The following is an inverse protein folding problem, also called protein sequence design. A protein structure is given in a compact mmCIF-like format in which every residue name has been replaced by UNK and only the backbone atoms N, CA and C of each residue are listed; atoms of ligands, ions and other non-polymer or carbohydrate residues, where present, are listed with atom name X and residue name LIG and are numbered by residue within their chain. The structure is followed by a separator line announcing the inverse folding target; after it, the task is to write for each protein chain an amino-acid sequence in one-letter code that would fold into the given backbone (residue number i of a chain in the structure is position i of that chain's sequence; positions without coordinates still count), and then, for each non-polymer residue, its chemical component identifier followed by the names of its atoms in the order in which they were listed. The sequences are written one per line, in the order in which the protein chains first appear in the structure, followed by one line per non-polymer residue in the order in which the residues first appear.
data_IF_023964650142
#
_entry.id   IF_023964650142
#
_cell.length_a   1.000
_cell.length_b   1.000
_cell.length_c   1.000
_cell.angle_alpha   90.00
_cell.angle_beta   90.00
_cell.angle_gamma   90.00
#
_symmetry.space_group_name_H-M   'P 1'
#
loop_
_entity.id
_entity.type
_entity.pdbx_description
1 polymer ?
#
# COMPACT_ATOMS: atom_id res chain seq x y z
N UNK A 1 10.09 25.36 12.89
CA UNK A 1 9.54 23.95 11.62
C UNK A 1 9.67 22.26 12.06
N UNK A 2 10.88 21.87 11.43
CA UNK A 2 11.07 20.78 11.62
C UNK A 2 10.94 20.18 13.30
N UNK A 3 11.37 20.69 14.20
CA UNK A 3 11.00 20.35 15.82
C UNK A 3 9.78 20.64 15.79
N UNK A 4 8.77 21.29 15.25
CA UNK A 4 7.37 21.64 15.80
C UNK A 4 6.35 20.48 14.79
N UNK A 5 6.97 20.28 13.96
CA UNK A 5 6.45 18.96 13.32
C UNK A 5 6.81 17.46 14.02
N UNK A 6 7.78 16.92 14.25
CA UNK A 6 8.33 16.31 15.44
C UNK A 6 7.39 16.21 16.48
N UNK A 7 7.33 17.44 17.36
CA UNK A 7 6.38 17.06 18.41
C UNK A 7 5.06 17.04 18.34
N UNK A 8 4.12 17.67 17.32
CA UNK A 8 2.78 17.17 16.85
C UNK A 8 2.34 15.70 16.19
N UNK A 9 3.78 14.78 15.66
CA UNK A 9 3.78 13.85 15.75
C UNK A 9 3.66 12.41 16.81
N UNK A 10 4.61 13.08 17.53
CA UNK A 10 4.93 12.83 19.20
C UNK A 10 3.18 12.56 19.57
N UNK A 11 3.30 14.26 19.77
CA UNK A 11 2.02 14.12 20.46
C UNK A 11 0.82 13.40 19.75
N UNK A 12 0.15 13.53 18.84
CA UNK A 12 -0.42 12.32 17.84
C UNK A 12 -0.89 10.75 18.05
N UNK A 13 0.89 10.54 18.50
CA UNK A 13 0.68 8.99 18.73
C UNK A 13 0.46 8.99 20.22
N UNK A 14 0.87 9.49 21.11
CA UNK A 14 0.94 9.55 23.08
C UNK A 14 -1.01 9.53 22.73
N UNK A 15 -1.45 10.12 22.17
CA UNK A 15 -3.68 10.36 22.21
C UNK A 15 -3.48 9.36 21.37
N UNK A 16 -3.23 9.45 20.18
CA UNK A 16 -3.99 8.27 18.95
C UNK A 16 -5.30 8.94 18.48
N UNK A 17 -5.26 10.04 18.46
CA UNK A 17 -6.57 11.13 18.40
C UNK A 17 -6.83 11.20 16.80
N UNK A 18 -5.77 10.72 15.62
CA UNK A 18 -6.06 10.17 14.20
C UNK A 18 -5.09 9.18 13.30
N UNK A 19 -5.68 9.48 12.36
CA UNK A 19 -5.09 8.13 11.65
C UNK A 19 -4.13 8.21 11.03
N UNK A 20 -4.29 9.42 10.10
CA UNK A 20 -2.92 9.99 9.85
C UNK A 20 -2.64 12.18 10.38
N UNK A 21 -1.46 12.27 9.85
CA UNK A 21 -1.25 13.47 9.74
C UNK A 21 -0.03 13.65 8.53
N UNK A 22 -0.25 14.83 7.81
CA UNK A 22 -0.01 15.16 6.86
C UNK A 22 0.35 16.30 6.73
N UNK A 23 1.56 16.30 5.73
CA UNK A 23 2.50 17.69 6.10
C UNK A 23 2.87 17.76 4.42
N UNK A 24 2.57 18.79 3.68
CA UNK A 24 3.08 19.10 2.53
C UNK A 24 3.58 20.18 2.26
N UNK A 25 4.41 20.23 0.57
CA UNK A 25 5.42 21.15 0.07
C UNK A 25 6.47 21.42 1.20
N UNK A 26 7.00 20.19 1.84
CA UNK A 26 7.96 20.84 2.88
C UNK A 26 8.84 21.24 2.65
N UNK A 27 10.00 22.10 3.14
CA UNK A 27 11.19 22.64 2.67
C UNK A 27 12.35 21.49 2.36
N UNK A 28 13.49 21.36 1.73
CA UNK A 28 13.91 20.34 1.13
C UNK A 28 14.82 19.34 2.71
N UNK A 29 15.46 20.70 3.49
CA UNK A 29 16.53 20.53 4.86
C UNK A 29 15.24 20.69 5.65
N UNK A 30 14.13 20.92 5.76
CA UNK A 30 12.71 20.10 7.09
C UNK A 30 12.96 19.05 6.59
N UNK A 31 12.11 18.56 5.64
CA UNK A 31 11.93 16.81 5.47
C UNK A 31 12.95 16.20 5.58
N UNK A 32 14.35 16.21 4.83
CA UNK A 32 15.25 16.03 5.08
C UNK A 32 15.92 15.55 6.45
N UNK A 33 15.45 16.32 7.72
CA UNK A 33 15.98 16.41 8.96
C UNK A 33 14.99 15.88 9.79
N UNK A 34 13.77 15.91 9.13
CA UNK A 34 12.28 15.07 10.29
C UNK A 34 12.55 13.90 9.52
N UNK A 35 12.65 13.05 8.27
CA UNK A 35 13.23 11.49 7.68
C UNK A 35 13.87 11.25 8.69
N UNK A 36 15.36 11.70 8.62
CA UNK A 36 16.56 11.49 9.48
C UNK A 36 16.21 11.09 10.84
N UNK A 37 15.28 12.07 11.71
CA UNK A 37 15.14 11.76 12.96
C UNK A 37 14.06 10.46 13.24
N UNK A 38 13.13 10.40 11.86
CA UNK A 38 12.26 9.34 12.31
C UNK A 38 12.34 8.04 11.94
N UNK A 39 13.32 7.76 10.49
CA UNK A 39 13.63 6.54 9.86
C UNK A 39 14.80 6.07 11.13
N UNK A 40 15.31 6.55 11.67
CA UNK A 40 16.50 6.34 12.50
C UNK A 40 15.97 6.17 14.15
N UNK A 41 14.72 6.37 14.59
CA UNK A 41 13.94 5.58 15.80
C UNK A 41 14.17 4.43 15.86
N UNK A 42 14.72 3.41 16.34
CA UNK A 42 14.50 1.57 17.17
C UNK A 42 12.94 1.58 17.10
N UNK A 43 12.20 2.27 17.74
CA UNK A 43 11.06 1.87 18.48
C UNK A 43 9.40 2.33 17.26
N UNK A 44 9.81 2.71 15.85
CA UNK A 44 8.38 3.00 15.33
C UNK A 44 7.88 1.89 14.76
N UNK A 45 8.39 1.15 14.53
CA UNK A 45 8.21 -0.44 13.65
C UNK A 45 7.35 -0.87 15.01
N UNK A 46 8.08 -0.95 16.30
CA UNK A 46 7.16 -1.44 17.19
C UNK A 46 5.71 -0.80 17.81
N UNK A 47 5.90 0.52 17.39
CA UNK A 47 4.90 1.82 17.47
C UNK A 47 3.23 1.00 16.77
N UNK A 48 4.20 0.24 15.68
CA UNK A 48 3.12 0.44 14.53
C UNK A 48 2.75 1.57 13.74
N UNK A 49 4.23 2.34 13.57
CA UNK A 49 3.67 3.97 12.45
C UNK A 49 4.27 3.31 11.27
N UNK A 50 3.86 3.98 10.03
CA UNK A 50 4.03 4.07 8.62
C UNK A 50 4.22 5.33 8.51
N UNK A 51 5.63 5.48 7.94
CA UNK A 51 6.04 6.89 7.56
C UNK A 51 6.23 6.76 5.94
N UNK A 52 6.18 7.50 5.16
CA UNK A 52 5.26 7.59 4.05
C UNK A 52 5.94 9.27 3.60
N UNK A 53 6.67 8.87 2.75
CA UNK A 53 7.57 10.50 2.04
C UNK A 53 6.97 10.51 0.46
N UNK A 54 6.88 11.17 -0.25
CA UNK A 54 6.33 11.31 -1.82
C UNK A 54 6.98 12.63 -1.92
N UNK A 55 8.87 12.21 -2.32
CA UNK A 55 9.35 13.11 -3.13
C UNK A 55 9.26 14.17 -3.88
N UNK A 56 8.50 13.94 -5.38
CA UNK A 56 8.01 15.07 -6.15
C UNK A 56 7.10 16.48 -5.50
N UNK A 57 6.46 16.00 -4.50
CA UNK A 57 5.78 16.71 -3.71
C UNK A 57 6.22 17.02 -2.41
N UNK A 58 7.04 16.68 -1.92
CA UNK A 58 7.66 16.90 -0.19
C UNK A 58 6.46 16.80 0.35
N UNK A 59 5.57 15.68 0.22
CA UNK A 59 4.70 15.42 0.69
C UNK A 59 5.09 14.22 1.77
N UNK A 60 5.14 14.21 2.95
CA UNK A 60 5.10 13.46 4.47
C UNK A 60 3.73 13.02 4.91
N UNK A 61 3.52 12.00 4.99
CA UNK A 61 2.25 11.40 5.78
C UNK A 61 2.57 10.32 7.00
N UNK A 62 2.51 10.58 8.34
CA UNK A 62 2.51 9.22 9.42
C UNK A 62 0.88 8.93 8.99
N UNK A 63 1.09 7.73 9.65
CA UNK A 63 -0.39 6.80 9.51
C UNK A 63 0.15 6.13 10.88
N UNK A 64 -1.51 6.04 11.07
CA UNK A 64 -1.60 5.41 12.57
C UNK A 64 -3.05 4.32 12.23
N UNK A 65 -2.64 3.26 11.73
CA UNK A 65 -3.72 2.43 11.07
C UNK A 65 -4.83 2.38 11.99
N UNK A 66 -6.22 2.42 11.82
CA UNK A 66 -7.21 2.00 12.42
C UNK A 66 -7.61 0.45 12.27
N UNK A 67 -8.34 0.04 12.90
CA UNK A 67 -9.01 -1.20 12.60
C UNK A 67 -9.91 -1.23 11.14
N UNK A 68 -10.16 -0.42 11.45
CA UNK A 68 -11.06 -0.21 9.74
C UNK A 68 -10.30 0.43 8.80
N UNK A 69 -9.19 0.48 9.18
CA UNK A 69 -7.97 1.02 7.86
C UNK A 69 -7.47 -0.47 7.57
N UNK A 70 -7.29 -1.54 8.50
CA UNK A 70 -6.49 -2.74 8.59
C UNK A 70 -7.62 -3.66 8.21
N UNK A 71 -8.96 -3.37 8.09
CA UNK A 71 -9.79 -4.46 7.36
C UNK A 71 -9.53 -4.86 5.70
N UNK A 72 -9.01 -3.92 5.11
CA UNK A 72 -8.48 -4.31 3.48
C UNK A 72 -7.49 -5.83 3.96
N UNK A 73 -6.59 -5.09 4.87
CA UNK A 73 -5.15 -6.16 4.97
C UNK A 73 -6.46 -7.37 5.39
N UNK A 74 -6.43 -7.74 6.19
CA UNK A 74 -7.55 -8.78 6.83
C UNK A 74 -7.96 -9.25 5.38
N UNK A 75 -9.18 -8.79 4.80
CA UNK A 75 -9.82 -9.54 3.94
C UNK A 75 -8.58 -10.16 2.82
N UNK A 76 -7.84 -9.39 2.13
CA UNK A 76 -6.44 -9.75 1.68
C UNK A 76 -6.13 -11.04 1.67
N UNK A 77 -5.61 -11.50 2.76
CA UNK A 77 -4.86 -12.50 4.03
C UNK A 77 -6.03 -13.38 3.82
N UNK A 78 -7.20 -13.68 4.17
CA UNK A 78 -8.33 -14.53 4.25
C UNK A 78 -8.59 -14.72 2.38
N UNK A 79 -8.67 -13.69 1.19
CA UNK A 79 -8.74 -14.17 0.16
C UNK A 79 -7.36 -15.24 -0.52
N UNK A 80 -6.35 -14.63 0.35
CA UNK A 80 -4.98 -15.30 -0.40
C UNK A 80 -5.30 -16.95 0.36
N UNK A 81 -5.47 -17.04 1.55
CA UNK A 81 -5.45 -18.36 2.28
C UNK A 81 -6.87 -19.26 1.62
N UNK A 82 -7.80 -18.58 0.47
CA UNK A 82 -8.71 -19.01 -0.12
C UNK A 82 -8.32 -19.71 -1.54
N UNK A 83 -7.33 -19.05 -1.88
CA UNK A 83 -7.04 -19.30 -3.25
C UNK A 83 -6.19 -20.32 -3.18
N UNK A 84 -5.81 -20.75 -2.15
CA UNK A 84 -4.64 -22.08 -1.96
C UNK A 84 -5.50 -23.25 -1.80
N UNK A 85 -6.80 -22.91 -1.07
CA UNK A 85 -7.46 -24.41 -0.55
C UNK A 85 -8.90 -24.51 -1.86
N UNK A 86 -8.60 -23.62 -2.72
CA UNK A 86 -9.68 -23.81 -3.85
C UNK A 86 -8.41 -24.29 -5.06
N UNK A 87 -7.28 -24.25 -5.07
CA UNK A 87 -6.06 -25.34 -6.24
C UNK A 87 -5.84 -23.52 -6.88
N UNK A 88 -6.25 -22.44 -6.43
CA UNK A 88 -5.60 -21.47 -7.65
C UNK A 88 -4.17 -20.67 -6.85
N UNK A 89 -3.76 -21.09 -5.83
CA UNK A 89 -2.23 -20.81 -5.54
C UNK A 89 -2.07 -22.50 -5.04
N UNK A 90 -0.84 -22.95 -5.57
CA UNK A 90 -0.21 -24.12 -5.16
C UNK A 90 1.07 -24.01 -3.73
N UNK A 91 0.84 -24.93 -3.13
CA UNK A 91 1.43 -25.06 -1.77
C UNK A 91 2.88 -24.32 -2.08
N UNK A 92 3.35 -24.67 -2.84
CA UNK A 92 5.05 -24.24 -3.48
C UNK A 92 4.54 -22.50 -4.10
N UNK A 93 3.91 -22.45 -4.65
CA UNK A 93 4.00 -20.72 -5.18
C UNK A 93 3.72 -20.09 -3.79
N UNK A 94 2.64 -20.73 -2.41
CA UNK A 94 2.33 -19.91 -1.61
C UNK A 94 4.20 -19.54 -0.83
N UNK A 95 4.39 -20.49 -0.30
CA UNK A 95 6.05 -20.49 0.48
C UNK A 95 6.74 -19.78 -0.54
N UNK A 96 6.39 -19.24 -2.09
CA UNK A 96 7.40 -18.90 -2.89
C UNK A 96 7.14 -17.54 -2.46
N UNK A 97 6.43 -16.95 -1.82
CA UNK A 97 5.72 -15.66 -1.55
C UNK A 97 6.22 -15.11 0.06
N UNK A 98 6.20 -13.86 -0.01
CA UNK A 98 6.40 -13.33 1.25
C UNK A 98 5.57 -12.02 1.57
N UNK A 99 5.12 -11.63 2.58
CA UNK A 99 4.31 -10.39 3.49
C UNK A 99 4.94 -9.38 4.39
N UNK A 100 5.94 -8.92 3.98
CA UNK A 100 7.01 -7.97 4.63
C UNK A 100 6.14 -6.85 4.38
N UNK A 101 6.06 -6.23 5.90
CA UNK A 101 5.72 -5.02 6.48
C UNK A 101 7.10 -3.88 6.40
N UNK A 102 7.83 -3.88 5.33
CA UNK A 102 9.00 -3.19 5.40
C UNK A 102 9.11 -1.93 4.83
N UNK A 103 9.70 -0.70 5.15
CA UNK A 103 9.79 0.47 3.97
C UNK A 103 10.89 0.59 2.75
N UNK A 104 10.57 0.89 1.94
CA UNK A 104 11.03 1.16 0.65
C UNK A 104 11.18 2.29 0.36
N UNK A 105 12.56 2.09 0.03
CA UNK A 105 13.28 3.83 -0.30
C UNK A 105 14.00 3.62 -1.36
N UNK A 106 14.29 2.48 -1.72
CA UNK A 106 14.85 2.37 -3.32
C UNK A 106 14.34 2.52 -4.73
N UNK A 107 13.59 3.94 -4.44
CA UNK A 107 12.31 4.57 -5.43
C UNK A 107 13.30 5.60 -6.58
N UNK A 108 13.20 5.57 -7.90
CA UNK A 108 13.91 6.13 -9.56
C UNK A 108 12.99 6.87 -9.86
N UNK A 109 13.52 7.33 -10.55
CA UNK A 109 12.76 8.26 -11.65
C UNK A 109 12.64 9.61 -10.75
N UNK A 110 11.21 10.37 -10.82
CA UNK A 110 10.54 11.56 -10.61
C UNK A 110 10.18 11.11 -8.90
N UNK A 111 10.12 9.76 -8.88
CA UNK A 111 9.78 9.41 -7.01
C UNK A 111 11.38 9.24 -6.45
N UNK A 112 12.93 9.37 -7.10
CA UNK A 112 13.59 9.28 -6.09
C UNK A 112 13.74 9.68 -4.89
N UNK A 113 14.64 9.41 -4.11
CA UNK A 113 14.21 9.73 -2.94
C UNK A 113 12.76 9.55 -1.81
N UNK A 114 12.25 9.04 -2.35
CA UNK A 114 10.49 8.79 -1.22
C UNK A 114 10.53 7.27 -0.56
N UNK A 115 9.78 7.42 0.13
CA UNK A 115 10.08 6.08 1.33
C UNK A 115 8.80 5.83 1.87
N UNK A 116 7.96 4.94 1.52
CA UNK A 116 6.53 4.09 1.38
C UNK A 116 6.88 3.00 2.16
N UNK A 117 5.92 2.51 2.81
CA UNK A 117 5.87 1.29 3.87
C UNK A 117 4.29 1.12 3.10
N UNK A 118 4.02 -0.34 2.58
CA UNK A 118 2.80 -0.43 2.23
C UNK A 118 1.89 -1.59 3.06
N UNK A 119 0.40 -0.65 3.04
CA UNK A 119 -0.19 -1.90 4.34
C UNK A 119 -0.30 -3.23 3.76
N UNK A 120 -0.38 -3.70 2.48
CA UNK A 120 0.20 -5.30 2.90
C UNK A 120 1.05 -5.49 1.43
N UNK A 121 1.43 -6.24 1.21
CA UNK A 121 2.58 -6.37 -0.17
C UNK A 121 3.08 -8.33 0.22
N UNK A 122 3.40 -8.67 -1.59
CA UNK A 122 3.20 -10.08 -1.84
C UNK A 122 4.75 -9.50 -2.69
N UNK A 123 5.89 -10.52 -2.17
CA UNK A 123 7.17 -10.40 -2.98
C UNK A 123 7.28 -11.65 -2.94
N UNK A 124 7.97 -11.91 -4.46
CA UNK A 124 8.38 -13.37 -4.44
C UNK A 124 9.86 -13.48 -3.92
N UNK A 125 9.86 -14.62 -3.86
CA UNK A 125 11.38 -15.17 -3.30
C UNK A 125 12.62 -15.70 -4.63
N UNK A 126 13.46 -14.88 -4.65
CA UNK A 126 14.17 -15.83 -5.89
C UNK A 126 15.49 -16.12 -5.06
N UNK A 127 16.05 -17.34 -5.17
CA UNK A 127 17.03 -18.21 -3.67
C UNK A 127 16.65 -17.98 -2.69
N UNK A 128 15.42 -17.85 -2.53
CA UNK A 128 14.91 -17.58 -0.71
C UNK A 128 15.19 -16.36 -0.08
N UNK A 129 15.37 -15.16 -1.33
CA UNK A 129 15.18 -13.88 -0.72
C UNK A 129 14.33 -13.24 -1.20
N UNK A 130 13.72 -12.49 -0.63
CA UNK A 130 12.82 -11.52 -1.23
C UNK A 130 13.37 -10.60 -2.41
N UNK A 131 12.59 -10.02 -3.67
CA UNK A 131 12.63 -9.09 -4.33
C UNK A 131 13.05 -7.74 -3.58
N UNK A 132 13.63 -7.09 -3.95
CA UNK A 132 14.15 -5.79 -3.44
C UNK A 132 12.54 -4.79 -3.25
N UNK A 133 11.51 -4.96 -4.66
CA UNK A 133 10.23 -4.77 -4.57
C UNK A 133 9.54 -5.69 -4.58
N UNK A 134 8.19 -5.66 -4.25
CA UNK A 134 7.08 -6.45 -3.89
C UNK A 134 6.49 -6.35 -5.95
N UNK A 135 5.54 -7.49 -6.26
CA UNK A 135 4.90 -7.25 -7.24
C UNK A 135 3.94 -7.44 -7.21
N UNK A 136 2.86 -7.33 -5.80
CA UNK A 136 1.37 -6.67 -5.64
C UNK A 136 1.94 -6.02 -4.37
N UNK A 137 0.84 -4.70 -4.42
CA UNK A 137 0.91 -3.62 -3.32
C UNK A 137 -0.31 -3.61 -3.09
N UNK A 138 -0.97 -3.51 -1.95
CA UNK A 138 -2.49 -3.48 -1.55
C UNK A 138 -2.19 -1.83 -0.55
N UNK A 139 -2.90 -0.82 -1.42
CA UNK A 139 -3.14 0.28 -0.33
C UNK A 139 -4.60 0.55 0.42
N UNK A 140 -4.86 0.62 1.33
CA UNK A 140 -6.34 0.98 1.94
C UNK A 140 -6.14 2.45 1.93
N UNK A 141 -7.69 2.49 1.67
CA UNK A 141 -8.14 4.06 1.71
C UNK A 141 -9.44 3.94 3.07
N UNK A 142 -9.55 4.41 3.51
CA UNK A 142 -10.76 5.06 4.33
C UNK A 142 -10.85 6.29 4.67
N UNK A 143 -10.13 6.90 5.19
CA UNK A 143 -10.34 8.77 5.26
C UNK A 143 -9.13 9.01 4.59
N UNK A 144 -8.21 8.71 3.89
CA UNK A 144 -7.87 9.24 2.49
C UNK A 144 -8.44 9.36 1.22
N UNK A 145 -8.16 10.30 0.92
CA UNK A 145 -9.11 11.03 -0.28
C UNK A 145 -8.43 9.25 -1.60
N UNK A 146 -9.29 9.82 -2.90
CA UNK A 146 -9.24 9.29 -4.04
C UNK A 146 -7.52 9.50 -4.79
N UNK A 147 -7.59 10.81 -4.66
CA UNK A 147 -6.05 11.29 -5.72
C UNK A 147 -5.12 11.18 -4.70
N UNK A 148 -4.92 10.76 -3.58
CA UNK A 148 -3.75 10.35 -2.36
C UNK A 148 -3.67 9.09 -2.76
N UNK A 149 -4.83 7.95 -2.76
CA UNK A 149 -4.64 6.79 -3.40
C UNK A 149 -3.84 6.34 -5.03
N UNK A 150 -4.06 7.59 -5.37
CA UNK A 150 -3.88 7.51 -7.21
C UNK A 150 -2.22 8.19 -6.69
N UNK A 151 -2.44 8.91 -6.12
CA UNK A 151 -0.61 8.71 -6.11
C UNK A 151 0.19 7.94 -5.60
N UNK A 152 -0.28 7.55 -4.35
CA UNK A 152 0.96 6.04 -3.62
C UNK A 152 0.41 4.68 -5.05
N UNK A 153 -0.47 4.80 -5.56
CA UNK A 153 -0.39 3.73 -7.13
C UNK A 153 1.01 4.04 -8.15
N UNK A 154 0.73 4.88 -8.47
CA UNK A 154 1.62 5.95 -9.37
C UNK A 154 3.14 5.67 -8.82
N UNK A 155 3.19 5.97 -7.48
CA UNK A 155 5.02 6.10 -6.69
C UNK A 155 5.47 4.50 -6.80
N UNK A 156 4.07 3.36 -6.65
CA UNK A 156 4.42 1.67 -6.92
C UNK A 156 5.02 1.29 -8.17
N UNK A 157 4.18 2.05 -9.24
CA UNK A 157 4.10 1.62 -10.53
C UNK A 157 5.42 2.04 -11.15
N UNK A 158 5.17 3.42 -11.55
CA UNK A 158 6.65 4.44 -12.04
C UNK A 158 7.60 4.29 -11.08
N UNK A 159 7.83 4.56 -9.84
CA UNK A 159 8.30 4.56 -8.49
C UNK A 159 9.59 3.48 -8.93
N UNK A 160 9.19 2.17 -8.90
CA UNK A 160 9.62 1.13 -8.58
C UNK A 160 10.88 0.76 -9.99
N UNK A 161 10.46 1.08 -10.67
CA UNK A 161 11.61 0.96 -11.90
C UNK A 161 10.72 -0.53 -12.74
N UNK A 162 9.08 -0.86 -12.61
CA UNK A 162 8.22 -1.68 -13.06
C UNK A 162 8.62 -2.85 -12.18
N UNK A 163 9.28 -2.94 -11.12
CA UNK A 163 9.11 -4.04 -10.72
C UNK A 163 7.52 -4.70 -9.47
N UNK A 164 7.24 -3.83 -9.05
CA UNK A 164 5.62 -3.84 -8.75
C UNK A 164 4.95 -3.54 -9.80
N UNK A 165 4.55 -5.00 -10.31
CA UNK A 165 3.30 -5.47 -11.48
C UNK A 165 1.63 -4.52 -11.27
N UNK A 166 1.49 -4.50 -9.65
CA UNK A 166 0.00 -4.41 -9.63
C UNK A 166 -0.38 -3.56 -8.10
N UNK A 167 -1.02 -2.56 -8.02
CA UNK A 167 -1.32 -1.57 -7.06
C UNK A 167 -2.83 -2.31 -7.09
N UNK A 168 -3.30 -2.88 -5.75
CA UNK A 168 -4.27 -2.75 -5.44
C UNK A 168 -5.39 -1.78 -4.46
N UNK A 169 -6.42 -0.52 -4.98
CA UNK A 169 -6.31 0.04 -4.32
C UNK A 169 -8.15 0.13 -3.57
N UNK A 170 -8.13 -0.78 -2.12
CA UNK A 170 -8.86 -0.84 -1.48
C UNK A 170 -10.01 0.30 -0.62
N UNK A 171 -10.39 1.14 -1.44
CA UNK A 171 -10.77 2.20 -0.81
C UNK A 171 -12.52 1.86 -0.19
N UNK A 172 -13.05 2.28 1.44
CA UNK A 172 -13.65 2.30 2.04
C UNK A 172 -14.34 3.76 1.91
N UNK A 173 -15.57 3.78 1.82
CA UNK A 173 -16.37 5.01 1.91
C UNK A 173 -17.40 5.37 3.58
N UNK A 174 -16.96 6.34 3.85
CA UNK A 174 -18.13 6.47 5.02
C UNK A 174 -19.48 6.27 4.37
N UNK A 175 -20.13 6.07 5.18
CA UNK A 175 -22.10 6.14 4.99
C UNK A 175 -22.36 7.30 5.10
N UNK A 176 -22.94 7.25 3.63
CA UNK A 176 -23.97 8.50 2.99
C UNK A 176 -24.99 8.89 3.65
N UNK A 177 -25.81 9.45 3.23
CA UNK A 177 -26.83 10.74 3.98
C UNK A 177 -28.16 9.25 3.92
N UNK A 178 -28.06 8.13 3.88
CA UNK A 178 -29.25 7.34 3.61
C UNK A 178 -28.35 5.81 4.88
N UNK A 179 -27.19 6.32 5.15
CA UNK A 179 -26.33 5.13 6.79
C UNK A 179 -25.52 4.03 5.31
N UNK A 180 -25.48 4.09 4.21
CA UNK A 180 -25.13 2.83 3.34
C UNK A 180 -23.73 3.52 3.16
N UNK A 181 -22.67 1.90 3.60
CA UNK A 181 -21.42 2.06 3.60
C UNK A 181 -21.00 1.72 2.03
N UNK A 182 -19.84 2.28 1.51
CA UNK A 182 -19.32 1.39 0.24
C UNK A 182 -18.18 0.54 0.44
N UNK A 183 -17.74 -0.12 0.07
CA UNK A 183 -16.30 -0.50 -1.00
C UNK A 183 -15.97 -0.73 -2.16
N UNK A 184 -14.51 -0.29 -2.44
CA UNK A 184 -14.72 -0.46 -4.05
C UNK A 184 -12.95 -0.62 -3.77
N UNK A 185 -12.85 -1.95 -4.73
CA UNK A 185 -11.36 -2.37 -4.86
C UNK A 185 -11.07 -1.82 -6.77
N UNK A 186 -9.94 -1.58 -6.54
CA UNK A 186 -9.32 -0.85 -7.85
C UNK A 186 -7.55 -1.46 -8.41
N UNK A 187 -7.90 -2.21 -9.61
CA UNK A 187 -6.69 -3.03 -9.77
C UNK A 187 -6.10 -1.93 -10.98
N UNK A 188 -4.81 -1.95 -10.31
CA UNK A 188 -4.14 -0.85 -11.17
C UNK A 188 -2.79 -1.35 -11.25
N UNK A 189 -2.73 -0.87 -12.78
CA UNK A 189 -1.42 -1.94 -13.95
C UNK A 189 -0.61 -0.78 -14.96
N UNK A 190 0.53 -1.10 -15.42
CA UNK A 190 0.85 -0.52 -16.55
C UNK A 190 0.71 -1.34 -17.88
N UNK A 191 -0.04 -1.16 -18.75
CA UNK A 191 -0.35 -1.81 -19.94
C UNK A 191 -0.04 -1.09 -21.43
N UNK A 192 1.03 -1.72 -21.87
CA UNK A 192 1.63 -0.71 -23.25
C UNK A 192 1.86 0.79 -22.94
N UNK A 193 2.48 0.74 -21.94
CA UNK A 193 3.17 1.98 -20.88
C UNK A 193 2.23 2.88 -20.54
N UNK A 194 0.48 2.70 -20.62
CA UNK A 194 0.02 3.38 -19.99
C UNK A 194 -1.17 2.82 -18.51
N UNK A 195 -1.04 3.71 -17.61
CA UNK A 195 -2.00 3.27 -16.17
C UNK A 195 -3.52 2.79 -16.64
N UNK A 196 -3.56 1.65 -16.43
CA UNK A 196 -4.70 1.30 -16.46
C UNK A 196 -5.46 1.19 -15.21
N UNK A 197 -6.67 1.79 -14.64
CA UNK A 197 -6.83 1.14 -13.29
C UNK A 197 -8.58 0.67 -13.89
N UNK A 198 -8.95 -0.18 -12.87
CA UNK A 198 -10.37 -0.55 -13.34
C UNK A 198 -10.96 -1.16 -11.64
N UNK A 199 -11.76 -0.34 -11.62
CA UNK A 199 -12.59 -0.41 -10.76
C UNK A 199 -13.34 -1.73 -10.95
N UNK A 200 -13.52 -2.18 -8.61
CA UNK A 200 -14.93 -3.32 -9.29
C UNK A 200 -15.19 -3.13 -7.57
N UNK A 201 -16.70 -3.21 -7.16
CA UNK A 201 -17.58 -2.68 -6.33
C UNK A 201 -17.39 -4.14 -5.69
N UNK A 202 -16.92 -4.25 -4.31
CA UNK A 202 -17.19 -5.03 -3.17
C UNK A 202 -18.11 -5.00 -2.44
N UNK A 203 -18.32 -3.81 -1.96
CA UNK A 203 -19.96 -3.61 -1.39
C UNK A 203 -20.51 -2.62 -1.94
N UNK A 204 -21.75 -2.42 -2.16
CA UNK A 204 -22.98 -3.33 -2.26
C UNK A 204 -22.33 -4.24 -2.76
N UNK A 205 -22.90 -5.58 -2.56
CA UNK A 205 -22.15 -6.89 -3.57
C UNK A 205 -22.66 -6.78 -4.88
N UNK A 206 -21.91 -6.82 -6.26
CA UNK A 206 -22.41 -6.82 -6.94
C UNK A 206 -23.47 -7.23 -7.27
N UNK A 207 -24.33 -7.27 -8.40
CA UNK A 207 -25.76 -8.01 -8.81
C UNK A 207 -25.33 -9.66 -9.05
N UNK A 208 -23.95 -9.47 -9.91
CA UNK A 208 -23.01 -10.99 -10.09
C UNK A 208 -22.06 -11.33 -9.72
N UNK A 209 -21.96 -12.39 -8.90
CA UNK A 209 -20.81 -13.14 -8.07
C UNK A 209 -19.66 -13.01 -9.22
N UNK A 210 -18.71 -11.15 -8.90
CA UNK A 210 -17.70 -11.35 -9.59
C UNK A 210 -16.78 -12.16 -9.06
N UNK A 211 -16.29 -13.39 -9.66
CA UNK A 211 -14.77 -13.50 -9.59
C UNK A 211 -14.21 -12.83 -10.28
N UNK A 212 -13.12 -12.13 -9.67
CA UNK A 212 -12.10 -11.74 -10.24
C UNK A 212 -10.89 -12.74 -10.73
N UNK A 213 -11.14 -12.84 -11.94
CA UNK A 213 -10.89 -14.01 -12.78
C UNK A 213 -9.11 -14.51 -12.50
N UNK A 214 -9.50 -15.36 -11.89
CA UNK A 214 -7.33 -15.93 -11.36
C UNK A 214 -6.86 -15.97 -12.89
N UNK A 215 -7.06 -16.44 -13.92
CA UNK A 215 -6.50 -15.67 -15.34
C UNK A 215 -5.55 -14.26 -15.46
N UNK A 216 -6.26 -13.41 -14.29
CA UNK A 216 -5.62 -12.17 -14.36
C UNK A 216 -4.36 -12.46 -13.46
N UNK A 217 -4.66 -13.36 -12.24
CA UNK A 217 -3.27 -13.19 -10.99
C UNK A 217 -2.12 -13.85 -11.41
N UNK A 218 -2.16 -14.77 -12.66
CA UNK A 218 -0.77 -15.15 -12.93
C UNK A 218 -0.07 -14.47 -13.87
N UNK A 219 -0.64 -13.94 -14.12
CA UNK A 219 0.27 -12.89 -14.92
C UNK A 219 0.72 -12.11 -13.96
N UNK A 220 0.15 -11.20 -12.99
CA UNK A 220 0.45 -10.42 -11.91
C UNK A 220 1.74 -11.48 -10.67
N UNK A 221 2.08 -12.31 -11.24
CA UNK A 221 2.84 -12.49 -9.95
C UNK A 221 4.27 -12.91 -10.73
N UNK A 222 4.19 -13.14 -12.09
CA UNK A 222 6.07 -12.80 -12.70
C UNK A 222 5.38 -14.63 -13.62
N UNK A 223 5.58 -14.79 -14.40
CA UNK A 223 5.07 -15.67 -15.28
C UNK A 223 6.24 -17.16 -14.86
N UNK A 224 7.22 -17.11 -14.22
CA UNK A 224 8.37 -17.83 -13.23
C UNK A 224 8.53 -18.18 -12.47
N UNK A 225 7.00 -18.52 -11.53
CA UNK A 225 6.72 -18.74 -10.16
C UNK A 225 5.98 -20.43 -10.43
N UNK A 226 6.70 -21.28 -10.26
CA UNK A 226 6.50 -22.86 -10.54
C UNK A 226 4.67 -22.46 -9.88
N UNK A 227 3.64 -23.01 -10.88
CA UNK A 227 2.71 -23.29 -10.49
C UNK A 227 2.44 -24.46 -10.59
#
# INVERSE_FOLDING_TARGET
MAAQILAQIHKAFETRTCEFLTFSKLDPTVSAKILYNLLHQKDLSALGLRIHFIAPDRYLRVVMPSRLHETAVGWMRIEFSLWTCYGLLTPIACVSLTDAMITYDTFVGAFAGSNKTPDLCYSPRVNDVPTEFPTIVLEAGWSESQAQLERDCKLWLEGSAGAVKVVLLFKLSAANINNEIKATLTVCRVVDDELVMDPYEIFPPPPSLFKIRLSQWKSFLGGDIPL
#
